data_IF_956374604780
#
_entry.id   IF_956374604780
#
_cell.length_a   1.000
_cell.length_b   1.000
_cell.length_c   1.000
_cell.angle_alpha   90.00
_cell.angle_beta   90.00
_cell.angle_gamma   90.00
#
_symmetry.space_group_name_H-M   'P 1'
#
loop_
_entity.id
_entity.type
_entity.pdbx_description
1 polymer ?
#
# COMPACT_ATOMS: atom_id res chain seq x y z
N UNK A 1 -24.34 -13.69 21.59
CA UNK A 1 -23.18 -13.65 21.07
C UNK A 1 -22.60 -14.38 19.94
N UNK A 2 -21.97 -13.84 19.16
CA UNK A 2 -21.50 -15.05 18.14
C UNK A 2 -20.03 -15.27 18.19
N UNK A 3 -19.74 -16.51 18.68
CA UNK A 3 -18.27 -17.12 18.30
C UNK A 3 -17.56 -17.02 16.89
N UNK A 4 -16.68 -15.85 16.96
CA UNK A 4 -15.90 -16.05 15.76
C UNK A 4 -14.92 -17.48 15.69
N UNK A 5 -15.01 -17.86 16.25
CA UNK A 5 -14.26 -19.49 16.27
C UNK A 5 -14.50 -20.66 15.78
N UNK A 6 -16.06 -20.22 15.52
CA UNK A 6 -17.29 -21.03 15.26
C UNK A 6 -18.20 -20.39 13.55
N UNK A 7 -17.64 -19.73 12.75
CA UNK A 7 -18.16 -18.98 11.85
C UNK A 7 -18.68 -19.84 10.99
N UNK A 8 -18.68 -21.15 10.23
CA UNK A 8 -19.49 -21.95 9.92
C UNK A 8 -20.78 -22.43 10.51
N UNK A 9 -20.98 -22.14 11.52
CA UNK A 9 -22.32 -22.37 12.74
C UNK A 9 -23.26 -20.72 12.77
N UNK A 10 -22.57 -19.98 12.23
CA UNK A 10 -23.58 -18.63 12.25
C UNK A 10 -24.86 -19.21 11.32
N UNK A 11 -25.89 -18.41 12.08
CA UNK A 11 -27.22 -18.45 10.63
C UNK A 11 -27.26 -16.85 10.64
N UNK A 12 -26.77 -16.91 9.42
CA UNK A 12 -26.38 -15.54 9.14
C UNK A 12 -27.88 -14.96 8.76
N UNK A 13 -29.16 -15.87 8.23
CA UNK A 13 -30.47 -15.08 8.20
C UNK A 13 -31.00 -14.11 9.72
N UNK A 14 -30.45 -14.59 10.43
CA UNK A 14 -30.68 -14.17 11.86
C UNK A 14 -29.75 -13.23 12.31
N UNK A 15 -29.15 -12.56 11.88
CA UNK A 15 -27.64 -12.40 12.40
C UNK A 15 -27.38 -10.89 11.86
N UNK A 16 -27.53 -9.91 12.75
CA UNK A 16 -27.55 -8.14 12.57
C UNK A 16 -26.35 -7.69 12.49
N UNK A 17 -26.31 -7.16 11.01
CA UNK A 17 -24.83 -6.82 11.21
C UNK A 17 -24.44 -5.08 11.13
N UNK A 18 -23.50 -4.13 11.77
CA UNK A 18 -23.62 -2.96 11.65
C UNK A 18 -22.51 -2.59 11.36
N UNK A 19 -22.17 -1.43 10.13
CA UNK A 19 -20.99 -1.08 9.50
C UNK A 19 -20.83 0.08 10.01
N UNK A 20 -19.81 0.27 10.06
CA UNK A 20 -19.18 1.67 10.78
C UNK A 20 -18.26 2.61 9.31
N UNK A 21 -19.25 3.11 8.58
CA UNK A 21 -18.42 3.80 7.51
C UNK A 21 -19.31 3.08 6.14
N UNK A 22 -19.28 4.61 5.57
CA UNK A 22 -20.45 3.82 4.31
C UNK A 22 -19.27 4.40 2.53
N UNK A 23 -17.83 3.96 3.01
CA UNK A 23 -16.52 4.29 1.84
C UNK A 23 -16.92 2.89 1.24
N UNK A 24 -15.74 2.82 0.30
CA UNK A 24 -16.24 1.68 -0.62
C UNK A 24 -16.48 0.49 0.06
N UNK A 25 -15.44 0.02 1.06
CA UNK A 25 -15.07 -0.89 1.77
C UNK A 25 -16.85 -1.36 2.35
N UNK A 26 -17.04 -0.29 3.73
CA UNK A 26 -18.57 -0.47 3.76
C UNK A 26 -19.00 -0.72 3.18
N UNK A 27 -20.03 -0.13 2.41
CA UNK A 27 -20.28 -0.56 1.23
C UNK A 27 -19.98 -1.97 0.24
N UNK A 28 -19.27 -2.52 -0.08
CA UNK A 28 -18.80 -4.18 -0.39
C UNK A 28 -19.33 -5.04 0.69
N UNK A 29 -18.78 -4.76 1.82
CA UNK A 29 -19.17 -5.54 3.34
C UNK A 29 -20.68 -5.58 3.71
N UNK A 30 -21.21 -4.42 3.10
CA UNK A 30 -22.76 -4.33 3.17
C UNK A 30 -23.60 -5.51 1.92
N UNK A 31 -23.15 -5.22 0.87
CA UNK A 31 -23.73 -5.99 -0.55
C UNK A 31 -22.95 -7.65 -0.22
N UNK A 32 -21.73 -8.20 0.48
CA UNK A 32 -21.70 -9.28 0.86
C UNK A 32 -22.58 -9.73 2.09
N UNK A 33 -22.70 -9.06 3.02
CA UNK A 33 -23.70 -9.30 4.19
C UNK A 33 -24.83 -9.60 3.85
N UNK A 34 -25.44 -8.64 2.86
CA UNK A 34 -27.22 -9.11 2.09
C UNK A 34 -26.74 -10.21 1.43
N UNK A 35 -26.04 -10.32 0.22
CA UNK A 35 -26.16 -11.72 -0.36
C UNK A 35 -25.84 -12.91 0.57
N UNK A 36 -25.41 -12.87 1.55
CA UNK A 36 -25.46 -14.55 2.22
C UNK A 36 -26.63 -14.20 3.39
N UNK A 37 -27.24 -13.40 3.47
CA UNK A 37 -29.17 -12.83 3.72
C UNK A 37 -28.84 -12.36 5.75
N UNK A 38 -27.62 -11.68 5.90
CA UNK A 38 -27.71 -11.12 7.36
C UNK A 38 -28.80 -9.31 6.84
N UNK A 39 -29.07 -9.26 8.36
CA UNK A 39 -29.57 -8.10 8.28
C UNK A 39 -28.43 -6.96 8.42
N UNK A 40 -28.25 -6.11 7.76
CA UNK A 40 -27.87 -4.58 7.56
C UNK A 40 -28.21 -3.64 8.19
N UNK A 41 -27.15 -2.78 8.90
CA UNK A 41 -27.57 -1.60 9.19
C UNK A 41 -26.33 -0.72 9.29
N UNK A 42 -26.37 0.37 8.22
CA UNK A 42 -24.98 1.01 7.85
C UNK A 42 -25.10 2.49 8.91
N UNK A 43 -24.13 2.63 9.64
CA UNK A 43 -23.89 3.95 10.44
C UNK A 43 -22.56 4.50 9.83
N UNK A 44 -22.92 6.23 9.23
CA UNK A 44 -22.30 6.96 8.73
C UNK A 44 -22.06 8.45 9.51
N UNK A 45 -20.69 9.25 9.62
CA UNK A 45 -20.69 10.49 10.06
C UNK A 45 -21.23 11.46 9.00
N UNK A 46 -20.65 11.44 7.79
CA UNK A 46 -21.27 12.47 6.79
C UNK A 46 -22.64 12.15 6.30
N UNK A 47 -23.22 13.32 6.14
CA UNK A 47 -24.35 13.38 5.50
C UNK A 47 -24.83 13.74 4.16
N UNK A 48 -23.26 13.35 3.41
CA UNK A 48 -23.37 14.03 1.92
C UNK A 48 -24.23 13.11 1.15
N UNK A 49 -24.75 14.06 -0.06
CA UNK A 49 -26.09 13.36 -0.78
C UNK A 49 -25.22 12.09 -1.70
N UNK A 50 -24.15 12.13 -1.90
CA UNK A 50 -23.55 10.87 -2.35
C UNK A 50 -23.29 9.65 -1.74
N UNK A 51 -23.14 9.90 -0.63
CA UNK A 51 -22.87 8.83 0.42
C UNK A 51 -24.17 8.39 0.73
N UNK A 52 -25.47 9.28 0.87
CA UNK A 52 -26.66 8.49 0.92
C UNK A 52 -27.08 7.97 -0.50
N UNK A 53 -27.00 8.57 -1.86
CA UNK A 53 -27.13 7.52 -2.71
C UNK A 53 -26.41 5.70 -2.81
N UNK A 54 -25.23 6.32 -2.45
CA UNK A 54 -24.22 5.20 -2.57
C UNK A 54 -24.88 3.59 -1.60
N UNK A 55 -25.26 4.50 -0.85
CA UNK A 55 -25.93 3.10 0.61
C UNK A 55 -27.54 2.90 -0.24
N UNK A 56 -28.28 3.41 -0.49
CA UNK A 56 -29.29 2.96 -1.52
C UNK A 56 -30.91 2.50 -0.65
N UNK A 57 -31.11 1.63 -0.27
CA UNK A 57 -32.00 0.85 0.00
C UNK A 57 -32.22 0.43 1.57
N UNK A 58 -30.54 0.23 1.93
CA UNK A 58 -30.30 -0.46 2.95
C UNK A 58 -30.56 0.25 4.12
N UNK A 59 -30.65 -0.40 5.06
CA UNK A 59 -31.10 0.81 6.50
C UNK A 59 -29.76 1.19 7.04
N UNK A 60 -30.12 2.92 7.29
CA UNK A 60 -28.86 3.41 7.92
C UNK A 60 -29.00 4.63 8.45
N UNK A 61 -27.94 5.11 9.06
CA UNK A 61 -28.16 6.42 9.83
C UNK A 61 -26.71 7.27 9.26
N UNK A 62 -26.92 8.69 8.98
CA UNK A 62 -26.12 9.14 8.85
C UNK A 62 -25.75 10.49 9.41
N UNK A 63 -24.67 11.49 10.07
CA UNK A 63 -24.91 12.55 10.35
C UNK A 63 -24.16 12.56 11.99
N UNK A 64 -23.57 11.18 12.06
CA UNK A 64 -23.16 10.63 13.20
C UNK A 64 -23.39 9.17 13.69
N UNK A 65 -23.47 8.61 14.42
CA UNK A 65 -22.84 7.23 14.89
C UNK A 65 -24.20 7.31 16.43
N UNK A 66 -25.28 6.88 16.51
CA UNK A 66 -26.36 6.24 17.80
C UNK A 66 -26.08 5.11 17.96
N UNK A 67 -26.68 4.90 19.09
CA UNK A 67 -26.83 3.48 19.82
C UNK A 67 -27.23 2.62 18.75
N UNK A 68 -27.94 2.77 17.72
CA UNK A 68 -28.89 2.24 16.89
C UNK A 68 -27.80 0.91 16.41
N UNK A 69 -26.51 1.25 16.35
CA UNK A 69 -25.41 0.63 16.02
C UNK A 69 -25.14 -0.47 17.14
N UNK A 70 -25.47 -0.46 18.15
CA UNK A 70 -24.99 -1.51 19.42
C UNK A 70 -26.03 -2.72 18.95
N UNK A 71 -27.24 -2.54 18.21
CA UNK A 71 -28.53 -3.45 18.06
C UNK A 71 -28.04 -4.52 16.79
N UNK A 72 -26.48 -4.82 17.50
CA UNK A 72 -25.83 -5.66 16.38
C UNK A 72 -25.61 -7.05 16.87
N UNK A 73 -24.79 -8.15 16.46
CA UNK A 73 -24.45 -9.27 16.39
C UNK A 73 -22.84 -9.17 16.12
N UNK A 74 -22.60 -8.57 15.55
CA UNK A 74 -21.53 -8.44 14.65
C UNK A 74 -21.13 -6.70 14.47
N UNK A 75 -19.89 -6.11 14.54
CA UNK A 75 -19.81 -4.43 13.95
C UNK A 75 -19.01 -4.77 13.10
N UNK A 76 -19.16 -4.83 11.42
CA UNK A 76 -17.72 -4.38 10.72
C UNK A 76 -17.47 -2.67 10.30
N UNK A 77 -15.83 -2.75 11.13
CA UNK A 77 -15.23 -1.08 10.85
C UNK A 77 -14.53 -0.78 10.09
N UNK A 78 -15.05 -0.06 9.13
CA UNK A 78 -14.49 0.43 8.08
C UNK A 78 -12.99 1.11 8.31
N UNK A 79 -11.87 0.87 7.47
CA UNK A 79 -10.34 1.06 8.39
C UNK A 79 -9.71 2.79 8.13
N UNK A 80 -10.60 3.61 7.71
CA UNK A 80 -10.58 5.04 8.12
C UNK A 80 -11.09 5.62 9.55
N UNK A 81 -11.85 4.61 9.84
CA UNK A 81 -12.84 5.16 11.05
C UNK A 81 -11.52 4.82 12.53
N UNK A 82 -11.29 5.42 13.15
CA UNK A 82 -10.35 5.41 14.63
C UNK A 82 -11.07 4.87 15.42
N UNK A 83 -9.93 4.01 16.28
CA UNK A 83 -10.82 3.27 17.20
C UNK A 83 -11.03 3.74 18.37
N UNK A 84 -10.15 4.89 18.42
CA UNK A 84 -10.76 6.21 19.79
C UNK A 84 -12.57 6.35 19.91
N UNK A 85 -13.14 6.39 18.42
CA UNK A 85 -14.45 6.89 18.12
C UNK A 85 -15.29 6.41 19.39
N UNK A 86 -16.50 7.21 19.94
CA UNK A 86 -17.05 6.71 21.31
C UNK A 86 -18.37 5.65 21.01
N UNK A 87 -18.72 5.22 20.08
CA UNK A 87 -19.50 4.38 19.58
C UNK A 87 -18.57 3.02 19.45
N UNK A 88 -17.60 2.98 19.09
CA UNK A 88 -16.84 1.50 19.03
C UNK A 88 -16.36 1.19 20.73
N UNK A 89 -15.49 2.17 21.19
CA UNK A 89 -15.75 1.84 23.11
C UNK A 89 -17.09 0.76 23.43
N UNK A 90 -17.78 1.89 23.10
CA UNK A 90 -19.68 1.28 23.50
C UNK A 90 -19.94 -0.57 22.75
N UNK A 91 -19.16 -0.68 21.91
CA UNK A 91 -19.60 -1.84 21.26
C UNK A 91 -18.71 -2.72 22.11
N UNK A 92 -17.60 -2.22 22.33
CA UNK A 92 -16.33 -3.52 23.03
C UNK A 92 -17.27 -3.24 24.93
N UNK A 93 -17.51 -2.43 25.48
CA UNK A 93 -18.26 -2.44 26.89
C UNK A 93 -19.55 -3.54 26.72
N UNK A 94 -20.53 -3.84 25.63
CA UNK A 94 -21.19 -4.65 25.18
C UNK A 94 -21.20 -5.91 24.70
N UNK A 95 -19.52 -5.92 24.57
CA UNK A 95 -18.97 -7.33 24.10
C UNK A 95 -19.35 -7.58 22.67
N UNK A 96 -19.94 -6.42 21.76
CA UNK A 96 -20.12 -6.78 20.16
C UNK A 96 -18.31 -6.91 19.31
N UNK A 97 -18.74 -8.35 18.90
CA UNK A 97 -17.08 -8.65 18.19
C UNK A 97 -17.38 -7.09 17.24
N UNK A 98 -15.94 -7.01 17.07
CA UNK A 98 -15.54 -5.85 16.30
C UNK A 98 -14.77 -6.38 15.26
N UNK A 99 -14.61 -6.39 13.93
CA UNK A 99 -13.82 -6.74 13.00
C UNK A 99 -13.76 -5.69 11.50
N UNK A 100 -12.69 -6.33 11.04
CA UNK A 100 -12.67 -5.54 9.53
C UNK A 100 -13.29 -6.04 8.45
N UNK A 101 -13.53 -5.37 7.40
CA UNK A 101 -13.83 -5.96 6.42
C UNK A 101 -12.91 -6.87 5.66
N UNK A 102 -11.72 -6.85 5.31
CA UNK A 102 -10.75 -8.27 5.36
C UNK A 102 -11.22 -9.11 6.19
N UNK A 103 -11.25 -9.27 7.65
CA UNK A 103 -11.99 -10.58 8.33
C UNK A 103 -13.09 -10.92 8.11
N UNK A 104 -13.87 -9.99 7.81
CA UNK A 104 -15.51 -10.35 7.68
C UNK A 104 -14.99 -11.33 6.36
N UNK A 105 -14.86 -10.30 5.42
CA UNK A 105 -14.75 -11.42 3.75
C UNK A 105 -14.19 -12.59 3.38
N UNK A 106 -12.57 -12.92 4.57
CA UNK A 106 -12.08 -14.06 4.49
C UNK A 106 -13.16 -15.14 4.85
N UNK A 107 -14.29 -14.72 5.64
CA UNK A 107 -15.27 -15.85 5.94
C UNK A 107 -15.52 -16.89 5.16
N UNK A 108 -15.92 -15.72 3.54
CA UNK A 108 -16.74 -16.38 2.81
C UNK A 108 -16.39 -16.86 1.64
N UNK A 109 -15.10 -17.33 1.67
CA UNK A 109 -14.20 -17.65 0.28
C UNK A 109 -13.27 -19.18 0.78
N UNK A 110 -13.23 -19.99 0.22
CA UNK A 110 -12.10 -21.09 0.45
C UNK A 110 -11.03 -20.94 -0.59
N UNK A 111 -10.94 -20.11 -1.58
CA UNK A 111 -9.70 -19.44 -2.62
C UNK A 111 -8.53 -19.19 -1.35
N UNK A 112 -7.37 -19.32 -2.20
CA UNK A 112 -6.17 -19.07 -1.41
C UNK A 112 -6.20 -17.18 -1.49
N UNK A 113 -5.64 -17.12 -0.59
CA UNK A 113 -4.97 -15.40 -0.06
C UNK A 113 -3.78 -15.60 -0.03
N UNK A 114 -3.12 -14.81 -1.26
CA UNK A 114 -1.83 -13.82 -0.98
C UNK A 114 -1.89 -12.59 -0.45
N UNK A 115 -1.55 -12.50 0.88
CA UNK A 115 -1.66 -11.16 1.46
C UNK A 115 -0.02 -10.36 1.89
N UNK A 116 -0.23 -9.28 1.62
CA UNK A 116 0.78 -8.52 1.38
C UNK A 116 1.05 -6.94 2.50
N UNK A 117 1.68 -6.70 3.06
CA UNK A 117 2.02 -5.20 3.75
C UNK A 117 3.44 -5.16 3.81
N UNK A 118 3.47 -3.59 4.46
CA UNK A 118 4.72 -2.91 4.83
C UNK A 118 4.58 -1.56 4.81
N UNK A 119 5.28 -0.64 5.24
CA UNK A 119 5.41 0.70 4.90
C UNK A 119 5.42 1.09 3.70
N UNK A 120 5.86 1.04 2.88
CA UNK A 120 6.28 1.20 1.31
C UNK A 120 6.11 -0.04 0.30
N UNK A 121 6.42 0.32 -0.61
CA UNK A 121 6.29 -0.80 -2.06
C UNK A 121 5.31 -1.57 -2.28
N UNK A 122 4.09 -1.41 -1.38
CA UNK A 122 3.06 -2.67 -1.23
C UNK A 122 2.58 -2.61 -2.62
N UNK A 123 1.88 -1.90 -3.65
CA UNK A 123 1.21 -1.64 -4.81
C UNK A 123 1.66 -2.32 -5.73
N UNK A 124 3.16 -1.54 -6.11
CA UNK A 124 4.23 -2.38 -7.03
C UNK A 124 4.24 -3.82 -6.96
N UNK A 125 4.69 -4.24 -5.41
CA UNK A 125 4.69 -5.62 -5.13
C UNK A 125 3.29 -6.41 -5.41
N UNK A 126 2.30 -6.33 -4.92
CA UNK A 126 0.96 -6.85 -5.20
C UNK A 126 0.78 -7.14 -6.91
N UNK A 127 0.44 -5.91 -7.31
CA UNK A 127 0.60 -5.27 -8.82
C UNK A 127 1.25 -6.97 -9.63
N UNK A 128 2.60 -6.39 -9.56
CA UNK A 128 3.73 -7.78 -10.39
C UNK A 128 3.14 -8.94 -9.64
N UNK A 129 2.87 -9.22 -8.61
CA UNK A 129 2.31 -10.42 -7.92
C UNK A 129 0.61 -11.13 -8.21
N UNK A 130 -0.21 -10.31 -8.88
CA UNK A 130 -0.99 -9.94 -9.56
C UNK A 130 -0.91 -10.95 -10.92
N UNK A 131 -0.13 -10.00 -11.81
CA UNK A 131 0.20 -10.29 -13.02
C UNK A 131 1.05 -11.79 -13.34
N UNK A 132 2.03 -12.26 -11.79
CA UNK A 132 2.52 -13.40 -12.40
C UNK A 132 0.96 -14.52 -12.11
N UNK A 133 0.10 -14.02 -11.06
CA UNK A 133 -1.03 -15.11 -11.17
C UNK A 133 -1.93 -15.21 -12.45
N UNK A 134 -1.94 -14.45 -12.95
CA UNK A 134 -2.69 -14.41 -14.24
C UNK A 134 -1.30 -15.05 -15.47
N UNK A 135 -0.41 -14.65 -15.41
CA UNK A 135 0.52 -15.25 -16.49
C UNK A 135 0.66 -16.60 -16.05
N UNK A 136 0.24 -17.21 -14.82
CA UNK A 136 0.62 -18.94 -14.50
C UNK A 136 -0.91 -19.78 -14.97
N UNK A 137 -1.83 -19.03 -15.68
CA UNK A 137 -3.26 -19.22 -15.82
C UNK A 137 -4.32 -19.01 -14.36
N UNK A 138 -4.50 -18.43 -14.01
CA UNK A 138 -4.97 -18.12 -12.39
C UNK A 138 -5.82 -17.21 -12.96
N UNK A 139 -7.06 -16.82 -12.61
CA UNK A 139 -7.53 -15.94 -11.76
C UNK A 139 -8.23 -15.06 -10.81
N UNK A 140 -6.76 -14.12 -10.92
CA UNK A 140 -6.27 -13.59 -10.13
C UNK A 140 -7.16 -12.26 -9.49
N UNK A 141 -7.32 -11.99 -8.09
CA UNK A 141 -8.46 -11.06 -7.64
C UNK A 141 -7.84 -10.48 -6.79
N UNK A 142 -7.22 -9.14 -7.61
CA UNK A 142 -6.52 -7.73 -6.77
C UNK A 142 -6.96 -7.40 -6.25
N UNK A 143 -7.38 -6.81 -4.85
CA UNK A 143 -8.21 -6.09 -3.72
C UNK A 143 -7.34 -5.82 -2.37
N UNK A 144 -8.38 -5.52 -1.42
CA UNK A 144 -7.78 -4.71 0.03
C UNK A 144 -7.29 -3.14 -0.24
N UNK A 145 -6.20 -2.97 0.21
CA UNK A 145 -5.72 -1.30 0.18
C UNK A 145 -5.82 -0.32 -1.17
N UNK A 146 -5.65 -1.59 -1.78
CA UNK A 146 -5.72 -1.09 -3.94
C UNK A 146 -6.26 -2.18 -4.59
N UNK A 147 -7.69 -1.20 -5.90
CA UNK A 147 -7.94 -2.60 -6.53
C UNK A 147 -9.26 -2.66 -5.54
N UNK A 148 -10.06 -3.52 -5.79
CA UNK A 148 -11.40 -4.05 -5.37
C UNK A 148 -11.06 -4.24 -3.95
N UNK A 149 -13.02 -3.25 -3.19
CA UNK A 149 -12.34 -4.13 -1.80
C UNK A 149 -12.85 -5.61 -1.68
N UNK A 150 -11.63 -6.13 -0.57
CA UNK A 150 -11.56 -7.52 -0.25
C UNK A 150 -13.56 -8.43 -0.52
N UNK A 151 -14.51 -8.15 0.27
CA UNK A 151 -15.71 -8.29 -0.06
C UNK A 151 -16.87 -8.14 -1.43
N UNK A 152 -16.03 -7.41 -2.21
CA UNK A 152 -16.52 -7.16 -3.78
C UNK A 152 -16.32 -8.32 -4.14
N UNK A 153 -14.65 -8.64 -3.99
CA UNK A 153 -13.96 -9.64 -4.64
C UNK A 153 -14.47 -10.68 -4.82
N UNK A 154 -14.71 -11.49 -3.05
CA UNK A 154 -15.42 -12.46 -2.47
C UNK A 154 -16.77 -12.41 -3.07
N UNK A 155 -17.81 -11.67 -3.52
CA UNK A 155 -19.07 -11.54 -3.71
C UNK A 155 -18.71 -11.84 -5.23
N UNK A 156 -17.90 -11.20 -6.10
CA UNK A 156 -18.20 -11.64 -7.25
C UNK A 156 -17.76 -13.20 -7.41
N UNK A 157 -16.65 -13.75 -6.55
CA UNK A 157 -16.08 -14.75 -6.90
C UNK A 157 -17.65 -15.63 -6.43
N UNK A 158 -18.21 -15.46 -5.64
CA UNK A 158 -19.32 -16.57 -5.23
C UNK A 158 -20.64 -16.64 -5.99
N UNK A 159 -20.72 -15.04 -7.34
CA UNK A 159 -22.02 -15.12 -8.07
C UNK A 159 -21.12 -15.84 -9.25
N UNK A 160 -20.43 -15.99 -9.97
CA UNK A 160 -19.57 -15.74 -10.82
C UNK A 160 -18.89 -17.49 -11.67
N UNK A 161 -19.15 -18.25 -10.43
CA UNK A 161 -18.71 -19.53 -10.55
C UNK A 161 -17.04 -19.29 -10.82
N UNK A 162 -16.01 -18.79 -10.36
CA UNK A 162 -14.96 -18.92 -10.97
C UNK A 162 -13.90 -20.26 -10.65
N UNK A 163 -13.37 -20.49 -11.40
CA UNK A 163 -12.71 -21.31 -11.07
C UNK A 163 -10.98 -21.04 -10.92
N UNK A 164 -10.42 -21.68 -10.12
CA UNK A 164 -9.10 -21.29 -10.43
C UNK A 164 -8.69 -19.95 -9.50
N UNK A 165 -9.46 -19.66 -9.02
CA UNK A 165 -9.25 -18.52 -8.14
C UNK A 165 -8.28 -18.29 -6.84
N UNK A 166 -7.72 -16.88 -6.83
CA UNK A 166 -7.04 -16.72 -6.21
C UNK A 166 -6.92 -15.48 -5.71
N UNK A 167 -6.90 -14.73 -3.93
CA UNK A 167 -6.97 -13.08 -3.87
C UNK A 167 -5.57 -12.72 -3.92
N UNK A 168 -5.01 -11.41 -4.49
CA UNK A 168 -4.21 -10.68 -3.80
C UNK A 168 -4.49 -9.85 -3.24
N UNK A 169 -4.20 -9.75 -2.10
CA UNK A 169 -4.24 -8.67 -1.54
C UNK A 169 -3.46 -7.57 -0.88
N UNK A 170 -3.56 -5.99 -0.45
CA UNK A 170 -2.30 -5.16 -0.45
C UNK A 170 -3.21 -5.18 0.98
N UNK A 171 -2.39 -5.24 2.59
CA UNK A 171 -3.30 -4.53 3.45
C UNK A 171 -2.45 -3.23 4.22
N UNK A 172 -3.36 -2.48 4.51
CA UNK A 172 -2.43 -1.36 5.34
C UNK A 172 -3.03 -2.08 6.94
N UNK A 173 -1.99 -1.36 7.62
CA UNK A 173 -2.20 -1.20 9.35
C UNK A 173 -3.60 -1.27 9.83
N UNK A 174 -4.37 -0.40 9.12
CA UNK A 174 -5.51 0.10 9.44
C UNK A 174 -6.73 -1.10 9.30
N UNK A 175 -6.06 -2.15 8.02
CA UNK A 175 -7.21 -3.38 8.37
C UNK A 175 -6.91 -4.48 8.54
N UNK A 176 -5.99 -4.32 9.57
CA UNK A 176 -4.98 -5.30 9.97
C UNK A 176 -5.32 -5.32 11.68
N UNK A 177 -6.05 -3.99 11.78
CA UNK A 177 -6.45 -3.64 13.74
C UNK A 177 -7.49 -4.58 14.12
N UNK A 178 -8.25 -5.38 13.20
CA UNK A 178 -9.52 -5.88 13.56
C UNK A 178 -9.18 -7.40 12.59
N UNK A 179 -8.24 -8.27 12.57
CA UNK A 179 -8.40 -9.44 12.08
C UNK A 179 -8.32 -10.43 13.16
N UNK A 180 -8.86 -11.35 13.13
CA UNK A 180 -9.30 -12.44 14.31
C UNK A 180 -8.65 -13.61 13.75
N UNK A 181 -9.55 -14.75 12.75
CA UNK A 181 -9.49 -15.46 11.95
C UNK A 181 -8.57 -15.65 10.54
N UNK A 182 -8.94 -14.28 9.91
CA UNK A 182 -8.03 -14.28 8.56
C UNK A 182 -7.04 -14.97 8.81
N UNK A 183 -6.58 -16.24 7.35
CA UNK A 183 -5.38 -16.86 7.71
C UNK A 183 -5.11 -17.03 6.20
N UNK A 184 -4.12 -15.78 5.85
CA UNK A 184 -3.59 -16.51 4.40
C UNK A 184 -2.56 -17.31 4.26
N UNK A 185 -2.83 -17.76 3.11
CA UNK A 185 -1.97 -18.52 2.51
C UNK A 185 -0.34 -18.48 2.67
N UNK A 186 -0.26 -17.21 1.94
CA UNK A 186 1.07 -16.58 1.88
C UNK A 186 0.78 -15.31 2.30
N UNK A 187 1.77 -14.73 3.59
CA UNK A 187 1.60 -13.78 3.81
C UNK A 187 3.27 -12.87 3.46
N UNK A 188 3.05 -11.62 3.16
CA UNK A 188 3.98 -10.45 2.83
C UNK A 188 4.40 -9.65 3.39
N UNK A 189 5.81 -9.11 3.78
CA UNK A 189 6.03 -8.14 4.99
C UNK A 189 7.10 -7.44 4.17
N UNK A 190 7.06 -6.47 3.59
CA UNK A 190 8.22 -5.57 3.08
C UNK A 190 9.04 -4.85 3.77
N UNK A 191 8.60 -3.94 4.54
CA UNK A 191 9.33 -3.32 5.70
C UNK A 191 8.44 -2.43 6.36
N UNK A 192 9.14 -1.71 7.71
CA UNK A 192 8.64 -0.97 8.64
C UNK A 192 9.69 0.52 8.98
N UNK A 193 8.83 1.15 8.60
CA UNK A 193 9.38 2.78 8.06
C UNK A 193 8.34 3.83 9.48
N UNK A 194 8.79 4.63 10.19
CA UNK A 194 7.66 5.44 10.38
C UNK A 194 6.71 5.95 9.20
N UNK A 195 5.22 5.97 9.84
CA UNK A 195 4.35 6.19 8.88
C UNK A 195 3.25 6.20 9.86
N UNK A 196 1.95 7.28 9.63
CA UNK A 196 0.90 7.03 10.26
C UNK A 196 1.32 7.51 11.58
N UNK A 197 1.75 8.23 12.50
CA UNK A 197 2.19 8.56 13.67
C UNK A 197 1.13 9.36 14.30
N UNK A 198 0.02 10.09 13.65
CA UNK A 198 -0.91 10.60 14.21
C UNK A 198 -2.09 9.83 14.34
N UNK A 199 -1.88 8.41 14.34
CA UNK A 199 -2.87 7.42 14.87
C UNK A 199 -2.09 6.78 15.36
N UNK A 200 -0.81 6.26 15.74
CA UNK A 200 -0.34 5.14 16.38
C UNK A 200 0.85 5.96 17.44
N UNK A 201 1.02 5.77 18.37
CA UNK A 201 1.65 5.85 19.75
C UNK A 201 3.17 6.10 19.22
N UNK A 202 3.96 5.17 18.52
CA UNK A 202 4.57 5.05 18.27
C UNK A 202 5.37 4.11 17.17
N UNK A 203 6.63 3.83 16.80
CA UNK A 203 6.56 2.81 15.36
C UNK A 203 6.81 1.41 16.39
N UNK A 204 6.36 1.23 17.39
CA UNK A 204 6.62 -0.33 17.84
C UNK A 204 4.88 -0.84 17.68
N UNK A 205 4.38 0.48 17.66
CA UNK A 205 2.89 0.72 17.82
C UNK A 205 1.94 0.21 15.85
N UNK A 206 2.74 0.71 15.54
CA UNK A 206 2.48 0.71 14.15
C UNK A 206 3.23 -0.78 13.34
N UNK A 207 4.23 -1.31 14.02
CA UNK A 207 4.61 -2.51 13.64
C UNK A 207 4.00 -3.51 13.93
N UNK A 208 3.38 -3.38 15.10
CA UNK A 208 2.94 -4.45 16.02
C UNK A 208 1.83 -4.97 15.14
N UNK A 209 1.34 -3.93 14.44
CA UNK A 209 -0.65 -4.02 13.66
C UNK A 209 -0.15 -4.77 12.28
N UNK A 210 0.91 -4.45 11.97
CA UNK A 210 1.69 -5.42 10.25
C UNK A 210 2.12 -6.16 10.91
N UNK A 211 2.78 -7.11 12.03
CA UNK A 211 3.47 -8.17 12.27
C UNK A 211 2.34 -8.89 12.74
N UNK A 212 0.75 -8.58 13.35
CA UNK A 212 -0.40 -9.18 13.06
C UNK A 212 -0.30 -10.49 12.24
N UNK A 213 -0.29 -9.84 10.78
CA UNK A 213 0.21 -10.83 9.48
C UNK A 213 0.59 -11.93 9.70
N UNK A 214 1.71 -11.84 10.18
CA UNK A 214 2.79 -13.10 10.66
C UNK A 214 2.55 -14.14 11.36
N UNK A 215 1.38 -13.66 12.23
CA UNK A 215 0.94 -14.64 13.32
C UNK A 215 -0.36 -15.14 12.71
N UNK A 216 -1.24 -14.98 11.86
CA UNK A 216 -2.08 -15.19 11.45
C UNK A 216 -1.88 -16.11 10.23
N UNK A 217 -0.98 -16.31 10.02
CA UNK A 217 -0.67 -17.65 8.03
C UNK A 217 -1.45 -19.05 8.49
N UNK A 218 -2.17 -19.37 7.82
CA UNK A 218 -2.37 -20.34 7.31
C UNK A 218 -1.35 -21.69 7.44
N UNK A 219 -1.95 -22.85 8.23
CA UNK A 219 -1.30 -23.81 9.14
C UNK A 219 -0.18 -24.48 7.47
N UNK A 220 -0.43 -24.45 6.82
CA UNK A 220 0.15 -25.01 5.63
C UNK A 220 0.87 -23.56 4.35
N UNK A 221 0.77 -22.41 5.01
CA UNK A 221 1.34 -21.45 4.52
C UNK A 221 2.42 -21.37 4.78
N UNK A 222 3.22 -19.76 3.95
CA UNK A 222 4.29 -19.69 4.14
C UNK A 222 4.53 -17.66 4.78
N UNK A 223 5.11 -17.78 5.39
CA UNK A 223 5.97 -16.15 5.78
C UNK A 223 7.15 -15.95 4.75
N UNK A 224 6.47 -14.57 4.19
CA UNK A 224 7.78 -14.11 3.34
C UNK A 224 8.20 -12.65 3.76
N UNK A 225 9.63 -12.45 4.05
CA UNK A 225 10.15 -11.10 4.68
C UNK A 225 11.16 -10.55 4.27
N UNK A 226 11.25 -9.47 4.19
CA UNK A 226 12.71 -8.84 4.22
C UNK A 226 13.64 -8.62 5.56
N UNK A 227 14.36 -9.72 5.17
CA UNK A 227 15.59 -10.12 6.16
C UNK A 227 16.89 -8.92 5.74
N UNK A 228 16.39 -7.51 5.22
CA UNK A 228 17.22 -6.35 5.46
C UNK A 228 16.57 -5.24 6.15
N UNK A 229 15.59 -5.62 6.67
CA UNK A 229 14.61 -4.41 7.48
C UNK A 229 14.68 -5.22 8.78
N UNK A 230 15.18 -4.18 9.88
CA UNK A 230 16.15 -4.25 11.02
C UNK A 230 14.99 -4.45 11.84
N UNK A 231 14.08 -4.20 11.65
CA UNK A 231 12.35 -4.40 12.91
C UNK A 231 11.86 -5.74 12.12
N UNK A 232 11.86 -6.00 11.52
CA UNK A 232 11.42 -7.66 10.68
C UNK A 232 12.21 -8.69 11.10
N UNK A 233 13.42 -8.48 10.94
CA UNK A 233 14.69 -9.55 11.27
C UNK A 233 15.22 -9.64 12.48
N UNK A 234 14.84 -8.70 13.60
CA UNK A 234 14.54 -9.12 14.82
C UNK A 234 13.34 -9.88 15.42
N UNK A 235 12.42 -9.21 14.82
CA UNK A 235 10.94 -9.46 15.19
C UNK A 235 10.71 -11.10 14.65
N UNK A 236 10.88 -11.32 13.28
CA UNK A 236 10.73 -12.37 13.23
C UNK A 236 11.77 -13.91 12.43
N UNK A 237 12.82 -13.52 13.25
CA UNK A 237 14.09 -14.47 13.27
C UNK A 237 13.37 -16.08 13.49
N UNK A 238 12.66 -16.23 14.62
CA UNK A 238 12.29 -17.34 15.29
C UNK A 238 11.28 -18.35 14.69
N UNK A 239 10.41 -17.28 13.57
CA UNK A 239 9.43 -17.70 12.65
C UNK A 239 9.70 -18.92 11.81
N UNK A 240 8.77 -20.02 12.36
CA UNK A 240 9.06 -21.15 11.80
C UNK A 240 8.07 -20.94 10.23
N UNK A 241 8.57 -21.88 9.33
CA UNK A 241 7.66 -21.52 7.87
C UNK A 241 8.07 -20.22 7.30
N UNK A 242 9.22 -19.70 7.32
CA UNK A 242 9.69 -18.42 6.71
C UNK A 242 10.72 -18.52 5.77
N UNK A 243 10.29 -18.15 5.05
CA UNK A 243 11.06 -17.52 3.69
C UNK A 243 11.58 -16.16 3.74
N UNK A 244 12.63 -15.82 3.25
CA UNK A 244 13.44 -13.99 3.09
C UNK A 244 13.76 -13.88 2.25
N UNK A 245 13.45 -12.32 1.25
CA UNK A 245 14.67 -11.97 0.08
C UNK A 245 14.98 -10.82 0.74
N UNK A 246 15.79 -10.47 0.17
CA UNK A 246 17.62 -9.70 0.95
C UNK A 246 18.42 -9.14 -0.22
N UNK A 247 18.55 -7.96 -0.71
CA UNK A 247 19.62 -7.64 -1.71
C UNK A 247 20.71 -7.71 -1.05
N UNK A 248 21.05 -8.04 0.19
CA UNK A 248 22.38 -8.91 0.60
C UNK A 248 22.33 -10.38 0.48
N UNK A 249 23.99 -11.14 0.77
CA UNK A 249 23.85 -12.33 0.20
C UNK A 249 23.30 -12.90 1.58
N UNK A 250 22.15 -13.63 1.71
CA UNK A 250 21.43 -14.72 2.59
C UNK A 250 21.09 -16.12 2.00
N UNK A 251 21.73 -16.99 2.68
CA UNK A 251 21.18 -18.68 2.75
C UNK A 251 19.92 -18.97 2.97
N UNK A 252 18.81 -18.01 3.55
CA UNK A 252 17.82 -18.26 3.60
C UNK A 252 16.99 -17.72 2.45
N UNK A 253 17.39 -17.18 1.73
CA UNK A 253 16.87 -16.31 0.24
C UNK A 253 16.83 -17.70 -0.53
N UNK A 254 15.56 -17.82 -1.28
CA UNK A 254 15.35 -18.52 -2.21
C UNK A 254 15.68 -18.02 -3.45
N UNK A 255 15.50 -16.67 -4.03
CA UNK A 255 16.45 -16.26 -4.80
C UNK A 255 17.82 -15.07 -4.33
N UNK A 256 18.56 -15.83 -5.09
CA UNK A 256 20.25 -14.85 -4.90
C UNK A 256 20.39 -13.91 -5.99
N UNK A 257 20.87 -12.34 -4.84
CA UNK A 257 21.32 -11.31 -6.05
C UNK A 257 22.72 -11.84 -6.53
N UNK A 258 23.29 -11.32 -7.40
CA UNK A 258 24.76 -10.92 -7.86
C UNK A 258 24.98 -9.84 -8.88
N UNK A 259 25.42 -9.13 -8.55
CA UNK A 259 25.31 -7.34 -8.86
C UNK A 259 23.64 -7.74 -9.05
N UNK A 260 23.22 -7.10 -10.14
CA UNK A 260 21.66 -6.92 -11.28
C UNK A 260 20.80 -8.04 -11.41
N UNK A 261 22.04 -9.61 -11.36
CA UNK A 261 21.24 -10.81 -11.91
C UNK A 261 20.91 -11.54 -10.55
N UNK A 262 19.64 -11.35 -10.93
CA UNK A 262 18.94 -12.72 -9.82
C UNK A 262 18.67 -13.84 -10.52
N UNK A 263 19.25 -15.15 -9.51
CA UNK A 263 19.22 -16.58 -9.87
C UNK A 263 18.11 -17.44 -9.09
N UNK A 264 17.60 -18.26 -9.42
CA UNK A 264 17.07 -19.04 -8.94
C UNK A 264 17.26 -20.60 -8.55
N UNK A 265 17.51 -21.09 -7.59
CA UNK A 265 17.94 -22.53 -7.02
C UNK A 265 19.44 -22.73 -6.14
N UNK A 266 20.14 -23.50 -6.27
CA UNK A 266 20.81 -23.74 -5.06
C UNK A 266 22.32 -23.34 -6.15
N UNK A 267 23.47 -23.37 -4.96
CA UNK A 267 24.61 -21.98 -4.88
C UNK A 267 25.21 -22.98 -6.34
N UNK A 268 25.38 -24.30 -6.77
CA UNK A 268 25.86 -25.10 -7.42
C UNK A 268 25.40 -25.33 -8.85
N UNK A 269 24.03 -24.92 -9.27
CA UNK A 269 23.63 -24.53 -10.28
C UNK A 269 22.69 -23.66 -10.47
N UNK A 270 23.31 -22.14 -10.40
CA UNK A 270 22.42 -20.86 -10.00
C UNK A 270 22.05 -20.35 -11.92
N UNK A 271 20.48 -21.01 -11.89
CA UNK A 271 20.17 -20.11 -13.28
C UNK A 271 19.72 -19.00 -13.05
N UNK A 272 19.63 -18.28 -14.00
CA UNK A 272 19.46 -16.70 -14.15
C UNK A 272 17.97 -16.47 -14.21
N UNK A 273 17.25 -16.10 -13.41
CA UNK A 273 15.55 -15.94 -13.20
C UNK A 273 15.39 -14.69 -14.11
N UNK A 274 16.19 -13.02 -13.75
CA UNK A 274 16.51 -12.29 -14.80
C UNK A 274 17.21 -11.46 -14.92
N UNK A 275 17.56 -10.28 -15.05
CA UNK A 275 18.65 -9.67 -15.32
C UNK A 275 17.90 -8.50 -14.36
N UNK A 276 18.00 -7.33 -13.47
CA UNK A 276 17.52 -6.25 -13.29
C UNK A 276 17.63 -5.07 -14.55
N UNK A 277 18.75 -5.05 -14.84
CA UNK A 277 18.89 -4.08 -15.69
C UNK A 277 17.94 -3.78 -17.27
N UNK A 278 17.34 -5.09 -17.63
CA UNK A 278 16.18 -5.44 -18.49
C UNK A 278 14.33 -5.12 -18.14
N UNK A 279 14.59 -4.89 -16.50
CA UNK A 279 13.04 -4.48 -16.22
C UNK A 279 13.24 -3.25 -16.46
N UNK A 280 11.68 -2.76 -16.20
CA UNK A 280 11.23 -1.33 -16.72
C UNK A 280 11.08 -0.58 -15.08
N UNK A 281 10.97 -1.45 -14.11
CA UNK A 281 11.04 -0.86 -12.78
C UNK A 281 12.72 -0.42 -12.21
N UNK A 282 12.74 1.02 -12.41
CA UNK A 282 14.22 0.98 -11.86
C UNK A 282 14.49 1.68 -9.97
N UNK A 283 15.79 1.56 -9.28
CA UNK A 283 16.07 1.59 -8.18
C UNK A 283 16.28 0.68 -7.71
N UNK A 284 16.73 0.33 -6.22
CA UNK A 284 16.89 -0.64 -5.59
C UNK A 284 15.49 -1.14 -4.75
N UNK A 285 15.03 0.08 -4.62
CA UNK A 285 13.39 -0.62 -3.98
C UNK A 285 12.61 -0.94 -4.52
N UNK A 286 12.46 -0.80 -5.68
CA UNK A 286 12.40 -1.84 -6.84
C UNK A 286 12.30 -3.28 -7.30
N UNK A 287 13.88 -3.61 -7.10
CA UNK A 287 14.59 -5.07 -7.13
C UNK A 287 13.99 -5.75 -5.38
N UNK A 288 13.78 -5.10 -4.81
CA UNK A 288 13.48 -5.45 -3.31
C UNK A 288 11.67 -5.79 -3.87
N UNK A 289 10.95 -4.72 -4.19
CA UNK A 289 9.27 -5.43 -4.75
C UNK A 289 9.42 -6.35 -5.61
N UNK A 290 10.12 -6.51 -6.43
CA UNK A 290 10.67 -8.07 -7.58
C UNK A 290 10.58 -8.99 -6.48
N UNK A 291 12.07 -9.16 -5.80
CA UNK A 291 12.13 -10.22 -5.03
C UNK A 291 11.11 -10.87 -3.95
N UNK A 292 10.32 -9.29 -2.99
CA UNK A 292 9.15 -10.09 -2.57
C UNK A 292 7.97 -10.65 -3.16
N UNK A 293 7.92 -10.23 -4.30
CA UNK A 293 6.93 -10.80 -5.55
C UNK A 293 7.03 -11.97 -5.87
N UNK A 294 8.11 -12.18 -6.66
CA UNK A 294 8.75 -13.50 -7.01
C UNK A 294 8.95 -14.47 -5.86
N UNK A 295 9.38 -14.28 -4.53
CA UNK A 295 9.22 -15.01 -3.54
C UNK A 295 8.36 -15.30 -2.83
N UNK A 296 6.72 -14.88 -2.65
CA UNK A 296 5.57 -14.44 -2.63
C UNK A 296 5.10 -15.70 -3.83
N UNK A 297 5.01 -15.74 -4.95
CA UNK A 297 4.59 -16.08 -6.16
C UNK A 297 5.30 -17.41 -6.15
N UNK A 298 6.77 -17.84 -6.15
CA UNK A 298 7.58 -18.98 -5.67
C UNK A 298 6.56 -19.82 -4.94
N UNK A 299 6.60 -19.65 -3.80
CA UNK A 299 6.23 -20.23 -2.55
C UNK A 299 4.82 -20.54 -2.77
N UNK A 300 3.99 -19.75 -3.73
CA UNK A 300 2.32 -20.18 -3.90
C UNK A 300 2.86 -21.43 -5.02
N UNK A 301 3.57 -21.56 -5.28
CA UNK A 301 3.91 -22.58 -6.74
C UNK A 301 3.99 -21.96 -8.37
N UNK A 302 3.72 -20.59 -8.56
CA UNK A 302 4.01 -19.86 -9.64
C UNK A 302 4.73 -20.61 -10.49
N UNK A 303 4.51 -20.64 -11.71
CA UNK A 303 5.66 -21.57 -12.49
C UNK A 303 6.83 -20.04 -13.19
N UNK A 304 8.42 -20.55 -13.07
CA UNK A 304 9.33 -19.34 -13.20
C UNK A 304 9.52 -18.64 -14.08
N UNK A 305 8.85 -19.65 -15.71
CA UNK A 305 8.35 -18.74 -16.63
C UNK A 305 7.21 -17.92 -16.33
N UNK A 306 5.89 -18.00 -15.65
CA UNK A 306 5.35 -17.00 -15.41
C UNK A 306 5.90 -15.78 -14.28
N UNK A 307 6.78 -15.96 -13.38
CA UNK A 307 7.38 -15.06 -12.64
C UNK A 307 7.99 -14.10 -14.05
N UNK A 308 8.84 -14.73 -14.52
CA UNK A 308 9.89 -14.03 -15.23
C UNK A 308 9.25 -13.74 -16.60
N UNK A 309 8.52 -13.73 -17.00
CA UNK A 309 7.77 -12.87 -17.86
C UNK A 309 7.16 -11.66 -17.88
N UNK A 310 6.52 -11.96 -16.36
CA UNK A 310 5.80 -10.62 -15.94
C UNK A 310 6.73 -9.63 -15.04
N UNK A 311 8.22 -9.84 -14.32
CA UNK A 311 8.27 -8.88 -14.18
C UNK A 311 9.15 -8.27 -15.43
N UNK A 312 10.12 -9.03 -16.57
CA UNK A 312 10.24 -8.27 -17.84
C UNK A 312 9.19 -7.49 -18.63
N UNK A 313 8.26 -7.64 -18.46
CA UNK A 313 6.70 -7.08 -19.50
C UNK A 313 5.98 -6.08 -18.13
N UNK A 314 6.26 -5.89 -16.69
CA UNK A 314 5.85 -5.37 -16.27
C UNK A 314 5.46 -3.94 -16.47
N UNK A 315 4.44 -2.89 -16.59
CA UNK A 315 4.72 -1.51 -16.45
C UNK A 315 4.33 -0.93 -15.44
N UNK A 316 5.42 0.09 -14.96
CA UNK A 316 5.88 1.01 -13.72
C UNK A 316 3.84 1.88 -13.60
N UNK A 317 3.70 1.63 -12.11
CA UNK A 317 2.30 2.24 -11.79
C UNK A 317 2.39 3.75 -11.90
N UNK A 318 1.85 4.55 -12.21
CA UNK A 318 1.71 5.62 -12.96
C UNK A 318 2.12 6.43 -11.27
N UNK A 319 3.09 7.40 -11.15
CA UNK A 319 3.23 8.22 -9.81
C UNK A 319 4.18 7.10 -8.74
N UNK A 320 4.45 6.93 -9.53
CA UNK A 320 5.38 5.75 -8.61
C UNK A 320 6.73 5.42 -8.97
N UNK A 321 7.90 6.62 -8.80
CA UNK A 321 9.04 7.24 -9.87
C UNK A 321 8.97 6.67 -11.20
N UNK A 322 7.93 7.27 -11.70
CA UNK A 322 6.98 6.94 -13.35
C UNK A 322 7.90 8.34 -13.76
N UNK A 323 8.99 7.68 -14.87
CA UNK A 323 9.43 8.51 -15.67
C UNK A 323 8.44 9.08 -17.19
N UNK A 324 8.41 10.58 -17.52
CA UNK A 324 7.06 11.11 -17.77
C UNK A 324 7.23 11.41 -19.23
N UNK A 325 8.90 11.87 -19.43
CA UNK A 325 9.43 12.38 -20.26
C UNK A 325 10.44 13.12 -20.34
N UNK A 326 11.14 14.26 -21.20
CA UNK A 326 12.48 14.72 -21.70
C UNK A 326 12.10 16.00 -21.97
N UNK A 327 12.72 17.30 -21.61
CA UNK A 327 12.31 18.36 -22.45
C UNK A 327 13.83 19.05 -22.40
N UNK A 328 14.38 19.63 -23.58
CA UNK A 328 15.54 19.92 -23.90
C UNK A 328 16.62 19.34 -23.12
N UNK A 329 16.60 17.95 -23.14
CA UNK A 329 17.80 17.19 -22.40
C UNK A 329 17.39 17.22 -20.89
N UNK A 330 16.15 17.58 -20.13
CA UNK A 330 16.04 17.45 -18.69
C UNK A 330 15.08 16.39 -18.86
N UNK A 331 15.41 15.25 -17.58
CA UNK A 331 14.00 14.22 -17.70
C UNK A 331 13.27 14.90 -16.59
N UNK A 332 11.86 13.93 -17.00
CA UNK A 332 10.91 14.36 -15.41
C UNK A 332 10.43 13.10 -14.85
N UNK A 333 10.87 13.02 -13.59
CA UNK A 333 9.99 11.84 -13.01
C UNK A 333 8.73 12.25 -11.85
N UNK A 334 7.65 11.27 -11.77
CA UNK A 334 6.90 12.05 -11.22
C UNK A 334 6.63 11.00 -10.05
N UNK A 335 6.82 10.53 -8.80
CA UNK A 335 6.89 10.02 -7.67
C UNK A 335 5.57 10.65 -6.37
N UNK A 336 4.86 11.28 -7.17
CA UNK A 336 3.77 11.64 -6.19
C UNK A 336 3.26 11.20 -5.09
N UNK A 337 3.22 9.84 -5.30
CA UNK A 337 2.89 8.60 -4.13
C UNK A 337 3.76 8.50 -2.94
N UNK A 338 4.91 9.40 -3.13
CA UNK A 338 6.07 9.66 -1.95
C UNK A 338 5.55 10.31 -1.05
N UNK A 339 4.48 9.94 -0.46
CA UNK A 339 4.08 10.65 1.24
C UNK A 339 4.44 10.56 2.52
N UNK A 340 5.51 10.10 2.01
CA UNK A 340 6.82 10.13 3.78
C UNK A 340 7.99 10.06 3.53
N UNK A 341 8.68 10.51 4.01
CA UNK A 341 10.31 10.38 4.30
C UNK A 341 11.07 9.47 3.66
N UNK A 342 10.65 7.76 4.33
CA UNK A 342 11.54 7.07 3.62
C UNK A 342 11.38 6.56 1.99
N UNK A 343 9.99 6.87 1.97
CA UNK A 343 9.73 6.92 0.34
C UNK A 343 10.23 7.82 -0.59
N UNK A 344 10.68 9.61 0.10
CA UNK A 344 11.59 10.29 -0.94
C UNK A 344 13.04 9.97 -0.27
N UNK A 345 13.24 8.93 0.35
CA UNK A 345 14.89 8.68 0.31
C UNK A 345 15.05 7.76 -0.45
N UNK A 346 14.41 6.81 -0.65
CA UNK A 346 14.22 5.68 -1.56
C UNK A 346 14.28 6.05 -3.44
N UNK A 347 13.69 7.32 -3.50
CA UNK A 347 13.20 7.63 -4.71
C UNK A 347 14.72 8.18 -5.21
N UNK A 348 15.08 9.16 -4.85
CA UNK A 348 16.37 9.89 -4.15
C UNK A 348 18.10 8.92 -4.58
N UNK A 349 17.69 8.01 -3.46
CA UNK A 349 18.84 7.03 -3.77
C UNK A 349 18.75 6.46 -5.20
N UNK A 350 17.42 6.54 -6.17
CA UNK A 350 17.65 5.90 -7.59
C UNK A 350 18.19 6.97 -8.74
N UNK A 351 19.33 8.26 -8.29
CA UNK A 351 19.49 8.66 -9.27
C UNK A 351 20.72 9.12 -8.84
N UNK A 352 22.19 9.60 -9.22
CA UNK A 352 23.39 9.42 -8.61
C UNK A 352 23.36 11.06 -8.70
N UNK A 353 23.23 12.17 -9.50
CA UNK A 353 23.55 13.02 -9.08
C UNK A 353 22.27 13.96 -10.14
N UNK A 354 22.86 15.41 -10.13
CA UNK A 354 22.22 16.67 -10.65
C UNK A 354 20.50 16.77 -10.72
N UNK A 355 20.01 16.13 -9.17
CA UNK A 355 18.57 16.07 -9.18
C UNK A 355 18.01 17.67 -8.52
N UNK A 356 16.98 17.90 -9.31
CA UNK A 356 16.20 19.35 -8.67
C UNK A 356 14.84 18.30 -8.50
N UNK A 357 15.37 18.85 -6.85
CA UNK A 357 13.57 17.84 -6.41
C UNK A 357 12.86 18.71 -5.38
N UNK A 358 11.82 17.83 -5.86
CA UNK A 358 10.44 19.01 -5.23
C UNK A 358 9.73 18.48 -4.05
N UNK A 359 9.53 18.78 -3.47
CA UNK A 359 9.09 19.05 -1.90
C UNK A 359 8.29 19.50 -1.48
N UNK A 360 7.04 19.00 -0.88
CA UNK A 360 6.40 19.57 -0.02
C UNK A 360 4.45 18.90 0.03
N UNK A 361 3.61 20.01 0.23
CA UNK A 361 2.37 19.50 0.37
C UNK A 361 2.28 19.73 1.93
N UNK A 362 0.87 18.55 2.68
CA UNK A 362 0.28 18.85 3.92
C UNK A 362 1.62 17.60 4.68
N UNK A 363 1.84 18.03 5.46
CA UNK A 363 2.77 17.47 6.63
C UNK A 363 1.92 16.79 7.42
N UNK A 364 2.50 15.59 7.95
CA UNK A 364 1.51 14.64 9.05
C UNK A 364 1.48 14.95 10.18
N UNK A 365 2.69 15.71 10.59
CA UNK A 365 3.01 15.92 11.88
C UNK A 365 3.98 16.19 12.51
N UNK A 366 4.97 17.04 13.24
CA UNK A 366 6.02 17.04 12.95
C UNK A 366 6.97 16.53 12.62
N UNK A 367 7.14 16.33 11.10
CA UNK A 367 8.40 15.63 10.31
C UNK A 367 9.27 16.04 9.99
N UNK A 368 10.39 15.54 10.70
CA UNK A 368 11.74 15.43 11.00
C UNK A 368 12.49 15.48 9.24
N UNK A 369 12.44 16.60 8.49
CA UNK A 369 12.87 16.63 7.19
C UNK A 369 14.68 16.68 7.14
N UNK A 370 15.40 17.06 8.08
CA UNK A 370 16.65 16.64 7.77
C UNK A 370 17.33 15.31 7.78
N UNK A 371 16.44 14.45 8.12
CA UNK A 371 16.34 12.69 7.75
C UNK A 371 17.02 12.52 6.16
N UNK A 372 16.14 13.56 5.29
CA UNK A 372 16.99 13.69 3.66
C UNK A 372 18.55 13.57 3.89
N UNK A 373 18.47 14.64 4.14
CA UNK A 373 20.08 15.54 4.13
C UNK A 373 21.28 14.34 3.61
N UNK A 374 21.54 13.43 4.64
CA UNK A 374 22.49 12.36 4.15
C UNK A 374 22.41 11.49 2.32
N UNK A 375 21.05 11.93 2.34
CA UNK A 375 20.76 10.93 0.86
C UNK A 375 21.07 11.60 -0.03
N UNK A 376 20.40 13.16 -0.03
CA UNK A 376 20.43 14.56 -0.72
C UNK A 376 21.75 14.79 -0.80
N UNK A 377 23.03 14.71 0.09
CA UNK A 377 24.48 15.26 -0.34
C UNK A 377 25.10 14.20 -1.96
N UNK A 378 25.59 15.25 -2.73
CA UNK A 378 26.43 14.40 -4.13
C UNK A 378 25.09 14.37 -5.05
N UNK A 379 23.66 13.88 -4.49
CA UNK A 379 22.69 13.93 -5.27
C UNK A 379 21.79 15.25 -6.03
N UNK A 380 21.57 15.83 -5.08
CA UNK A 380 20.90 17.42 -5.20
C UNK A 380 21.10 18.73 -5.04
N UNK A 381 20.89 19.15 -6.66
CA UNK A 381 21.54 19.89 -7.09
C UNK A 381 20.91 21.33 -6.41
N UNK A 382 19.37 21.20 -6.12
CA UNK A 382 18.80 22.48 -5.60
C UNK A 382 17.16 21.66 -5.08
N UNK A 383 16.39 22.39 -3.96
CA UNK A 383 15.55 21.78 -4.32
C UNK A 383 14.64 23.03 -4.09
N UNK A 384 12.97 22.77 -4.38
CA UNK A 384 11.86 23.74 -4.65
C UNK A 384 10.94 22.70 -3.79
N UNK A 385 10.05 23.96 -2.60
CA UNK A 385 9.71 23.34 -1.69
C UNK A 385 8.25 24.34 -2.00
N UNK A 386 6.66 23.92 -1.59
CA UNK A 386 5.88 24.26 -1.96
C UNK A 386 4.71 23.75 -0.92
N UNK A 387 3.53 24.54 -0.61
CA UNK A 387 2.50 24.28 0.21
C UNK A 387 2.59 24.31 1.42
N UNK A 388 1.41 23.87 2.24
CA UNK A 388 1.95 24.10 3.66
C UNK A 388 2.91 23.47 4.46
N UNK A 389 3.76 22.90 4.34
CA UNK A 389 5.07 21.92 4.69
C UNK A 389 6.28 22.92 3.91
N UNK A 390 6.06 23.54 2.94
CA UNK A 390 6.96 24.07 2.71
C UNK A 390 7.71 25.14 3.02
N UNK A 391 7.27 26.33 3.99
CA UNK A 391 7.88 26.76 5.05
C UNK A 391 8.67 26.11 6.21
N UNK A 392 8.48 25.32 6.65
CA UNK A 392 9.17 24.14 7.34
C UNK A 392 10.59 23.61 6.90
N UNK A 393 9.92 22.79 5.86
CA UNK A 393 11.05 22.00 5.00
C UNK A 393 12.40 23.05 4.91
N UNK A 394 11.80 24.17 4.37
CA UNK A 394 12.49 25.53 4.03
C UNK A 394 13.54 25.74 5.02
N UNK A 395 12.84 26.01 6.50
CA UNK A 395 13.27 26.19 7.47
C UNK A 395 14.62 25.28 8.11
N UNK A 396 14.24 23.24 7.99
CA UNK A 396 15.09 22.53 7.99
C UNK A 396 16.39 22.46 7.41
N UNK A 397 16.08 22.65 5.57
CA UNK A 397 16.92 22.37 4.65
C UNK A 397 17.35 23.57 4.40
N UNK A 398 17.41 24.57 4.53
CA UNK A 398 17.83 25.74 4.01
C UNK A 398 19.29 26.18 3.76
N UNK A 399 19.92 25.49 5.15
CA UNK A 399 21.55 25.67 5.50
C UNK A 399 22.38 24.82 4.39
N UNK A 400 21.89 23.63 4.18
CA UNK A 400 22.56 22.68 3.55
C UNK A 400 22.30 22.76 1.86
N UNK A 401 21.43 23.28 1.39
CA UNK A 401 20.97 23.44 -0.11
C UNK A 401 20.80 24.32 -0.82
N UNK A 402 20.74 24.53 -1.74
CA UNK A 402 20.06 25.66 -2.68
C UNK A 402 18.25 25.49 -2.59
N UNK A 403 17.36 26.02 -1.85
CA UNK A 403 16.33 26.10 -1.80
C UNK A 403 15.31 27.17 -2.50
N UNK A 404 13.98 27.57 -2.74
CA UNK A 404 13.55 28.09 -3.38
C UNK A 404 12.46 27.72 -3.47
N UNK A 405 11.34 28.56 -2.65
CA UNK A 405 9.92 28.76 -1.71
C UNK A 405 8.47 29.08 -3.18
N UNK A 406 8.05 27.98 -3.12
CA UNK A 406 6.80 28.66 -4.07
C UNK A 406 5.11 28.00 -3.50
N UNK A 407 4.43 29.22 -3.81
CA UNK A 407 3.09 29.23 -3.14
C UNK A 407 2.20 27.71 -3.19
N UNK A 408 2.40 27.27 -4.75
CA UNK A 408 1.86 26.30 -5.12
C UNK A 408 2.24 25.47 -6.09
N UNK A 409 1.51 24.39 -6.33
CA UNK A 409 2.36 23.36 -7.35
C UNK A 409 2.85 23.28 -8.66
N UNK A 410 2.29 24.49 -9.05
CA UNK A 410 2.09 25.01 -10.89
C UNK A 410 3.24 25.77 -10.81
N UNK A 411 3.54 26.39 -10.22
CA UNK A 411 4.60 27.25 -9.65
C UNK A 411 6.23 26.55 -9.17
N UNK A 412 6.43 25.69 -8.28
CA UNK A 412 7.10 25.03 -7.87
C UNK A 412 7.30 24.06 -8.91
N UNK A 413 6.93 23.89 -10.14
CA UNK A 413 7.22 22.71 -10.62
C UNK A 413 7.91 23.70 -12.42
N UNK A 414 6.71 24.55 -12.49
CA UNK A 414 7.64 25.78 -13.24
C UNK A 414 8.47 26.29 -13.33
N UNK A 415 9.06 26.33 -11.91
CA UNK A 415 10.37 26.86 -10.86
C UNK A 415 11.33 26.09 -11.30
N UNK A 416 11.07 24.63 -11.14
CA UNK A 416 12.17 23.68 -11.49
C UNK A 416 12.50 23.23 -12.74
N UNK A 417 11.97 24.03 -13.80
CA UNK A 417 11.68 23.19 -15.16
C UNK A 417 12.88 24.92 -15.58
N UNK A 418 12.51 26.17 -14.81
CA UNK A 418 13.07 27.46 -15.26
C UNK A 418 14.48 27.03 -14.76
N UNK A 419 15.10 26.67 -13.46
CA UNK A 419 16.02 26.56 -13.26
C UNK A 419 17.05 25.28 -13.53
N UNK A 420 16.56 24.48 -14.48
CA UNK A 420 16.93 23.40 -14.64
C UNK A 420 18.04 23.55 -16.39
N UNK A 421 19.07 22.64 -16.00
CA UNK A 421 20.02 22.74 -17.23
C UNK A 421 19.86 21.59 -18.51
N UNK A 422 20.66 21.31 -19.61
CA UNK A 422 20.31 19.59 -19.99
C UNK A 422 21.22 19.21 -19.30
N UNK A 423 21.22 17.68 -18.83
CA UNK A 423 21.59 16.70 -18.35
C UNK A 423 21.16 16.78 -16.72
N UNK A 424 20.12 17.79 -16.77
CA UNK A 424 19.46 17.70 -14.86
C UNK A 424 17.81 16.73 -14.93
N UNK A 425 17.60 16.33 -13.86
CA UNK A 425 16.65 15.33 -13.45
C UNK A 425 15.59 16.27 -12.15
N UNK A 426 14.60 16.29 -13.08
CA UNK A 426 13.24 16.90 -12.03
C UNK A 426 12.71 16.03 -11.31
N UNK A 427 12.61 15.90 -10.35
CA UNK A 427 12.04 14.34 -9.47
C UNK A 427 10.91 15.09 -8.35
N UNK A 428 9.64 14.88 -8.85
CA UNK A 428 8.54 15.19 -7.65
C UNK A 428 8.46 14.29 -6.83
N UNK A 429 9.29 14.05 -5.70
CA UNK A 429 9.02 13.15 -4.52
C UNK A 429 8.49 14.00 -3.11
N UNK A 430 7.45 14.09 -3.21
CA UNK A 430 6.88 15.39 -2.71
C UNK A 430 6.99 15.44 -1.07
N UNK A 431 7.58 13.56 -0.11
CA UNK A 431 8.00 13.47 1.44
C UNK A 431 6.35 13.93 2.22
N UNK A 432 5.23 14.46 1.49
CA UNK A 432 4.47 14.58 1.63
C UNK A 432 3.10 14.44 1.39
N UNK A 433 2.14 14.10 2.53
CA UNK A 433 0.58 14.11 1.35
C UNK A 433 -0.14 15.25 0.80
N UNK A 434 -0.83 15.37 0.03
CA UNK A 434 -1.09 16.17 -1.26
C UNK A 434 -2.24 16.59 -0.86
N UNK A 435 -3.01 16.82 0.64
CA UNK A 435 -4.17 17.29 0.95
C UNK A 435 -4.59 18.56 1.31
N UNK A 436 -3.18 19.30 0.99
CA UNK A 436 -3.50 20.70 1.48
C UNK A 436 -3.67 21.26 -0.24
N UNK A 437 -3.71 20.83 -1.39
CA UNK A 437 -3.98 21.53 -2.27
C UNK A 437 -4.68 20.17 -3.79
N UNK A 438 -4.82 19.21 -3.19
CA UNK A 438 -5.62 18.07 -4.24
C UNK A 438 -5.79 17.08 -3.26
N UNK A 439 -6.97 16.56 -4.06
CA UNK A 439 -7.96 15.62 -2.73
C UNK A 439 -7.26 14.37 -2.88
N UNK A 440 -6.15 13.90 -3.69
CA UNK A 440 -5.20 12.66 -3.40
C UNK A 440 -4.35 12.68 -4.11
N UNK A 441 -3.11 12.03 -3.74
CA UNK A 441 -2.09 11.85 -4.80
C UNK A 441 -2.18 11.66 -6.12
N UNK A 442 -3.06 11.11 -6.53
CA UNK A 442 -3.14 10.65 -8.15
C UNK A 442 -3.50 12.01 -8.46
N UNK A 443 -4.40 12.79 -8.06
CA UNK A 443 -4.76 14.05 -8.57
C UNK A 443 -3.47 14.86 -8.69
N UNK A 444 -2.41 15.40 -7.85
CA UNK A 444 -1.23 15.48 -7.56
C UNK A 444 -0.58 15.06 -8.92
N UNK A 445 -0.34 13.82 -9.07
CA UNK A 445 0.58 13.21 -10.29
C UNK A 445 -0.23 13.40 -11.61
N UNK A 446 -1.15 13.35 -11.72
CA UNK A 446 -2.00 13.66 -12.33
C UNK A 446 -1.22 15.00 -13.41
N UNK A 447 -1.88 16.01 -12.28
CA UNK A 447 -1.27 17.75 -12.79
C UNK A 447 -0.15 17.44 -12.65
N UNK A 448 0.93 17.10 -12.18
CA UNK A 448 2.68 17.04 -12.78
C UNK A 448 2.34 16.51 -14.11
N UNK A 449 1.83 15.04 -14.90
CA UNK A 449 1.82 14.96 -16.30
C UNK A 449 1.23 15.94 -16.86
N UNK A 450 0.05 16.79 -16.65
CA UNK A 450 -0.75 17.92 -17.19
C UNK A 450 0.73 19.26 -17.42
N UNK A 451 1.15 19.76 -16.69
CA UNK A 451 1.86 20.79 -16.77
C UNK A 451 3.51 20.36 -17.09
N UNK A 452 3.92 19.09 -17.81
CA UNK A 452 4.79 18.56 -18.43
C UNK A 452 4.40 18.67 -19.44
N UNK A 453 2.84 18.16 -20.02
CA UNK A 453 2.43 18.13 -21.33
C UNK A 453 2.58 19.65 -22.11
N UNK A 454 2.11 20.51 -21.49
CA UNK A 454 2.29 22.21 -21.65
C UNK A 454 3.85 22.43 -21.72
N UNK A 455 4.08 21.99 -20.86
CA UNK A 455 5.74 22.71 -21.80
C UNK A 455 6.11 21.78 -22.37
N UNK A 456 6.20 20.85 -22.84
CA UNK A 456 6.38 19.86 -24.14
C UNK A 456 6.03 20.69 -25.38
N UNK A 457 4.42 21.01 -25.45
CA UNK A 457 3.77 21.76 -26.37
C UNK A 457 4.16 23.02 -26.39
N UNK A 458 5.29 23.70 -25.26
CA UNK A 458 5.46 25.21 -25.54
C UNK A 458 6.89 25.03 -26.28
N UNK A 459 7.00 24.69 -25.94
CA UNK A 459 8.74 24.60 -26.97
C UNK A 459 8.80 23.73 -28.55
#
# INVERSE_FOLDING_TARGET
MIDLNNISKINWANTRISILGAGKSGIAAAALGTHIGAQIFISEDSDSPEIIENIGELKYEVGGHSNSVLDADILVKSPGIPNDVPIIKECENQNIPIVSEIEFASWFTTSPILALTGSNGKTTTVNLLHEMCISDGRTSLLGGNVGMPFSENVLWELTSNIENSVHVLELSSFQLEHINTFSPLIAGILNISPDHLDRYADINAYAAEKLKLATHIDKTGWLVFNADDPILAKSLKDTTRSIVFSLKQNEKCHFKLNATKVYSGEVDDPDILFNFEDTKLKGFHNLQNILAAATMAHSFGISREAIHNSIINFTPIPHRLEWVGSIQNVDFFNDSKATNIAAAIAAIESFDDNLILILGGKDKGSTDFTQLIPTMENRVKSIIVYGDAGREIKNQLNENFPLTYCGDFEDALLTANNNSNAGDTILLSPACASFDQFSNYEERGNKFVEIFTKLELGN
#
